data_IF_125819323978
#
_entry.id   IF_125819323978
#
_cell.length_a   1.000
_cell.length_b   1.000
_cell.length_c   1.000
_cell.angle_alpha   90.00
_cell.angle_beta   90.00
_cell.angle_gamma   90.00
#
_symmetry.space_group_name_H-M   'P 1'
#
loop_
_entity.id
_entity.type
_entity.pdbx_description
1 polymer ?
#
# COMPACT_ATOMS: atom_id res chain seq x y z
N UNK A 1 -26.07 6.77 -10.73
CA UNK A 1 -25.20 6.49 -9.97
C UNK A 1 -25.02 4.80 -8.89
N UNK A 2 -26.22 4.28 -8.96
CA UNK A 2 -26.35 3.04 -8.25
C UNK A 2 -25.65 1.74 -8.59
N UNK A 3 -25.67 1.92 -9.78
CA UNK A 3 -25.11 0.54 -10.50
C UNK A 3 -23.51 1.01 -10.57
N UNK A 4 -22.59 2.33 -10.78
CA UNK A 4 -21.43 2.44 -10.85
C UNK A 4 -20.45 1.42 -9.69
N UNK A 5 -21.33 1.24 -8.40
CA UNK A 5 -20.60 1.37 -7.13
C UNK A 5 -21.10 -0.17 -7.25
N UNK A 6 -22.22 -0.74 -7.40
CA UNK A 6 -21.93 -1.79 -7.47
C UNK A 6 -21.22 -3.12 -7.87
N UNK A 7 -21.29 -2.40 -9.27
CA UNK A 7 -20.03 -3.06 -10.59
C UNK A 7 -18.48 -2.74 -9.65
N UNK A 8 -18.52 -2.19 -8.67
CA UNK A 8 -17.15 -1.84 -8.01
C UNK A 8 -17.09 -2.70 -6.55
N UNK A 9 -17.80 -2.69 -6.34
CA UNK A 9 -18.07 -3.71 -4.91
C UNK A 9 -18.09 -5.09 -5.71
N UNK A 10 -18.42 -5.57 -6.33
CA UNK A 10 -18.74 -7.00 -7.34
C UNK A 10 -17.18 -7.30 -7.32
N UNK A 11 -16.38 -6.45 -8.10
CA UNK A 11 -15.28 -6.80 -8.65
C UNK A 11 -13.56 -6.48 -7.36
N UNK A 12 -14.68 -6.25 -6.29
CA UNK A 12 -13.56 -6.05 -4.70
C UNK A 12 -14.11 -7.76 -4.70
N UNK A 13 -15.25 -7.84 -4.66
CA UNK A 13 -15.66 -9.04 -4.36
C UNK A 13 -14.88 -10.24 -4.74
N UNK A 14 -14.91 -10.46 -6.26
CA UNK A 14 -14.36 -11.47 -6.95
C UNK A 14 -12.47 -11.53 -6.93
N UNK A 15 -12.06 -10.45 -6.41
CA UNK A 15 -10.32 -10.28 -5.90
C UNK A 15 -10.07 -10.94 -4.73
N UNK A 16 -11.02 -11.11 -3.37
CA UNK A 16 -11.02 -11.27 -2.53
C UNK A 16 -11.08 -12.89 -1.94
N UNK A 17 -11.53 -13.45 -3.14
CA UNK A 17 -11.76 -15.27 -3.47
C UNK A 17 -10.32 -15.54 -3.87
N UNK A 18 -9.18 -15.09 -4.33
CA UNK A 18 -8.21 -15.54 -4.40
C UNK A 18 -6.55 -15.20 -3.63
N UNK A 19 -6.85 -14.59 -2.65
CA UNK A 19 -5.99 -14.16 -1.65
C UNK A 19 -6.38 -14.86 -0.20
N UNK A 20 -6.04 -15.66 0.26
CA UNK A 20 -6.54 -16.44 1.41
C UNK A 20 -6.01 -15.67 3.12
N UNK A 21 -7.01 -14.18 2.96
CA UNK A 21 -7.26 -12.61 3.63
C UNK A 21 -8.12 -12.74 3.95
N UNK A 22 -8.74 -12.18 5.67
CA UNK A 22 -10.02 -12.11 5.73
C UNK A 22 -9.98 -10.26 5.97
N UNK A 23 -11.53 -10.19 5.49
CA UNK A 23 -11.53 -8.38 5.21
C UNK A 23 -11.61 -7.78 6.86
N UNK A 24 -10.75 -6.90 7.29
CA UNK A 24 -11.42 -6.22 8.42
C UNK A 24 -12.68 -5.39 8.10
N UNK A 25 -14.18 -5.66 9.01
CA UNK A 25 -15.39 -5.59 8.72
C UNK A 25 -15.30 -4.21 9.22
N UNK A 26 -14.90 -3.30 9.83
CA UNK A 26 -15.20 -2.06 10.14
C UNK A 26 -14.51 -0.90 9.63
N UNK A 27 -13.83 -0.61 8.58
CA UNK A 27 -13.35 0.01 7.62
C UNK A 27 -14.36 0.73 6.33
N UNK A 28 -14.86 -0.48 6.19
CA UNK A 28 -16.29 -0.40 5.09
C UNK A 28 -17.56 0.79 5.85
N UNK A 29 -17.99 0.04 7.01
CA UNK A 29 -18.73 0.43 7.72
C UNK A 29 -18.38 1.91 7.87
N UNK A 30 -17.25 2.17 8.68
CA UNK A 30 -16.38 4.08 8.68
C UNK A 30 -17.09 4.43 7.34
N UNK A 31 -16.51 3.98 5.93
CA UNK A 31 -16.66 4.93 4.75
C UNK A 31 -17.32 5.05 4.67
N UNK A 32 -18.73 4.36 4.88
CA UNK A 32 -20.16 4.69 4.59
C UNK A 32 -21.00 5.29 5.37
N UNK A 33 -20.19 6.11 6.83
CA UNK A 33 -20.47 6.79 7.54
C UNK A 33 -20.09 7.95 7.46
N UNK A 34 -19.00 8.15 6.90
CA UNK A 34 -18.37 9.66 6.00
C UNK A 34 -18.65 9.89 4.78
N UNK A 35 -19.59 9.10 4.63
CA UNK A 35 -20.11 9.77 3.23
C UNK A 35 -21.73 10.31 2.97
N UNK A 36 -22.08 10.23 4.07
CA UNK A 36 -23.26 10.74 3.63
C UNK A 36 -24.83 10.00 4.16
N UNK A 37 -24.73 9.24 3.48
CA UNK A 37 -25.74 8.07 3.19
C UNK A 37 -26.29 7.15 4.57
N UNK A 38 -26.51 8.26 5.65
CA UNK A 38 -26.79 7.52 7.00
C UNK A 38 -28.49 7.22 6.98
N UNK A 39 -29.60 6.35 5.65
CA UNK A 39 -30.46 6.46 5.92
C UNK A 39 -31.23 5.66 4.98
N UNK A 40 -30.96 4.01 4.26
CA UNK A 40 -31.01 2.89 3.64
C UNK A 40 -31.04 1.70 4.23
N UNK A 41 -31.18 1.39 6.05
CA UNK A 41 -30.71 -0.08 6.36
C UNK A 41 -31.32 -0.33 7.90
N UNK A 42 -32.35 0.22 7.94
CA UNK A 42 -33.32 -0.04 8.72
C UNK A 42 -34.62 -1.23 8.52
N UNK A 43 -34.92 -1.14 7.58
CA UNK A 43 -36.39 -1.98 6.94
C UNK A 43 -35.83 -3.61 6.25
N UNK A 44 -34.82 -4.05 7.23
CA UNK A 44 -34.45 -5.45 7.03
C UNK A 44 -33.56 -5.96 8.54
N UNK A 45 -34.69 -5.67 9.23
CA UNK A 45 -34.43 -6.36 10.61
C UNK A 45 -35.40 -6.74 11.62
N UNK A 46 -36.68 -6.99 10.74
CA UNK A 46 -37.81 -7.07 11.49
C UNK A 46 -38.44 -8.57 10.56
N UNK A 47 -37.72 -9.21 10.10
CA UNK A 47 -38.36 -10.70 9.35
C UNK A 47 -37.37 -11.74 9.78
N UNK A 48 -36.83 -12.42 11.13
CA UNK A 48 -36.29 -13.61 11.08
C UNK A 48 -36.27 -13.59 12.54
N UNK A 49 -37.41 -14.17 13.29
CA UNK A 49 -37.64 -14.85 14.95
C UNK A 49 -38.82 -14.95 15.28
N UNK A 50 -39.49 -16.20 14.43
CA UNK A 50 -40.72 -16.62 15.14
C UNK A 50 -40.34 -18.36 15.52
N UNK A 51 -41.79 -19.12 16.44
CA UNK A 51 -41.15 -20.20 16.71
C UNK A 51 -40.32 -20.85 17.46
N UNK A 52 -40.31 -21.63 18.55
CA UNK A 52 -40.87 -22.34 19.39
C UNK A 52 -40.82 -22.90 20.22
N UNK A 53 -40.62 -23.17 21.97
CA UNK A 53 -41.86 -22.48 22.62
C UNK A 53 -41.00 -23.49 24.17
N UNK A 54 -40.93 -22.34 25.38
CA UNK A 54 -42.29 -22.19 25.79
C UNK A 54 -42.81 -22.72 27.67
N UNK A 55 -43.17 -21.87 28.22
CA UNK A 55 -43.75 -22.27 29.65
C UNK A 55 -42.26 -21.99 30.70
N UNK A 56 -43.02 -21.57 32.05
CA UNK A 56 -44.08 -21.16 32.85
C UNK A 56 -43.90 -20.17 33.61
N UNK A 57 -44.73 -19.79 34.55
CA UNK A 57 -45.40 -19.41 35.83
C UNK A 57 -44.71 -18.53 36.64
N UNK A 58 -45.04 -17.48 37.23
CA UNK A 58 -44.99 -17.35 38.64
C UNK A 58 -44.22 -16.11 39.67
N UNK A 59 -43.52 -15.63 40.49
CA UNK A 59 -44.84 -15.09 41.24
C UNK A 59 -44.63 -14.05 41.87
N UNK A 60 -44.99 -12.68 42.68
CA UNK A 60 -45.51 -11.99 43.70
C UNK A 60 -44.04 -11.74 44.71
N UNK A 61 -44.41 -10.71 45.47
CA UNK A 61 -44.84 -9.46 45.21
C UNK A 61 -43.83 -8.66 46.54
N UNK A 62 -44.33 -7.04 46.28
CA UNK A 62 -44.01 -6.73 47.78
C UNK A 62 -43.27 -6.27 48.75
N UNK A 63 -42.86 -4.55 48.79
CA UNK A 63 -42.42 -4.40 50.43
C UNK A 63 -41.51 -4.67 51.62
N UNK A 64 -41.79 -3.81 52.48
CA UNK A 64 -41.53 -2.25 53.60
C UNK A 64 -40.92 -1.64 53.78
N UNK A 65 -40.92 -0.09 54.57
CA UNK A 65 -39.88 0.39 54.81
C UNK A 65 -39.36 0.43 56.82
N UNK A 66 -38.48 0.74 56.76
CA UNK A 66 -37.42 1.35 57.91
C UNK A 66 -36.66 2.06 58.15
N UNK A 67 -36.04 2.78 59.33
CA UNK A 67 -35.32 3.84 59.55
C UNK A 67 -34.41 3.33 60.24
N UNK A 68 -33.11 4.18 60.52
CA UNK A 68 -32.16 4.65 60.96
C UNK A 68 -31.69 4.84 62.81
N UNK A 69 -30.70 4.57 63.53
CA UNK A 69 -29.67 5.93 63.86
C UNK A 69 -28.44 5.16 64.10
N UNK A 70 -27.65 6.07 63.91
CA UNK A 70 -25.87 6.09 64.46
C UNK A 70 -25.19 5.62 63.38
N UNK A 71 -23.86 5.68 63.32
CA UNK A 71 -23.31 6.61 64.03
C UNK A 71 -21.81 7.21 63.49
N UNK A 72 -20.72 8.13 64.32
CA UNK A 72 -19.30 8.30 64.12
C UNK A 72 -19.03 8.87 62.76
N UNK A 73 -18.23 10.01 62.87
CA UNK A 73 -17.29 10.44 61.70
C UNK A 73 -15.81 10.09 61.59
N UNK A 74 -15.63 9.71 59.84
CA UNK A 74 -14.38 9.48 59.97
C UNK A 74 -13.88 10.84 58.42
N UNK A 75 -12.96 11.48 58.68
CA UNK A 75 -12.95 12.27 57.81
C UNK A 75 -12.23 11.61 56.55
N UNK A 76 -12.44 10.85 55.34
CA UNK A 76 -11.41 10.76 54.19
C UNK A 76 -11.28 12.37 53.40
N UNK A 77 -10.04 12.76 53.78
CA UNK A 77 -9.37 13.32 52.87
C UNK A 77 -9.81 13.19 51.45
N UNK A 78 -9.95 14.19 50.47
CA UNK A 78 -10.34 13.82 49.30
C UNK A 78 -8.81 14.46 48.84
N UNK A 79 -8.17 13.43 48.15
CA UNK A 79 -6.85 13.62 47.48
C UNK A 79 -7.64 13.90 45.97
N UNK A 80 -7.75 14.79 45.65
CA UNK A 80 -8.44 15.52 44.01
C UNK A 80 -7.11 14.89 43.33
N UNK A 81 -7.76 13.50 42.11
CA UNK A 81 -6.45 13.24 41.49
C UNK A 81 -6.44 14.31 40.87
N UNK A 82 -4.52 14.80 40.59
CA UNK A 82 -4.55 15.99 39.84
C UNK A 82 -4.58 15.44 38.08
N UNK A 83 -5.59 16.43 37.82
CA UNK A 83 -5.60 16.16 36.32
C UNK A 83 -4.21 15.76 35.42
N UNK A 84 -3.79 15.09 34.59
CA UNK A 84 -2.96 14.61 33.74
C UNK A 84 -2.42 15.58 32.94
N UNK A 85 -1.74 16.34 32.80
CA UNK A 85 -1.23 17.35 31.45
C UNK A 85 -1.65 16.39 30.88
N UNK A 86 -1.70 17.02 29.63
CA UNK A 86 -2.04 16.03 28.30
C UNK A 86 -0.97 16.05 27.90
N UNK A 87 -0.57 14.54 28.01
CA UNK A 87 0.51 14.10 27.59
C UNK A 87 0.57 14.37 25.73
N UNK A 88 1.80 15.23 25.20
CA UNK A 88 1.74 15.78 24.44
C UNK A 88 2.62 14.56 23.26
N UNK A 89 1.61 14.12 22.58
CA UNK A 89 1.43 13.20 21.56
C UNK A 89 2.65 12.98 20.96
N UNK A 90 3.31 11.67 21.29
CA UNK A 90 4.79 11.59 21.28
C UNK A 90 4.81 11.15 19.56
N UNK A 91 5.91 11.89 18.59
CA UNK A 91 6.12 11.59 17.35
C UNK A 91 4.70 12.71 16.05
N UNK A 92 3.91 13.37 16.75
CA UNK A 92 2.56 13.89 16.37
C UNK A 92 2.84 14.16 14.79
N UNK A 93 4.16 14.77 14.63
CA UNK A 93 4.58 15.33 13.84
C UNK A 93 4.96 14.24 12.08
N UNK A 94 4.91 13.00 12.79
CA UNK A 94 5.25 12.17 12.02
C UNK A 94 4.25 11.17 11.39
N UNK A 95 4.21 10.55 10.25
CA UNK A 95 3.89 9.78 9.45
C UNK A 95 4.33 8.31 9.45
N UNK A 96 3.71 6.92 9.37
CA UNK A 96 4.19 6.26 8.46
C UNK A 96 3.84 5.65 7.26
N UNK A 97 4.70 6.11 6.67
CA UNK A 97 4.90 5.77 4.36
C UNK A 97 4.49 4.12 4.14
N UNK A 98 5.82 3.17 4.74
CA UNK A 98 5.52 2.03 4.86
C UNK A 98 6.82 1.29 5.73
N UNK A 99 6.48 -0.18 5.97
CA UNK A 99 7.62 -0.62 6.42
C UNK A 99 7.72 -2.10 5.79
N UNK A 100 9.08 -2.35 6.16
CA UNK A 100 9.23 -3.41 5.82
C UNK A 100 10.06 -4.76 7.28
N UNK A 101 9.02 -5.93 7.65
CA UNK A 101 9.25 -6.63 8.74
C UNK A 101 9.39 -8.14 8.45
N UNK A 102 9.98 -8.70 9.11
CA UNK A 102 9.75 -10.25 9.02
C UNK A 102 9.33 -10.62 10.25
N UNK A 103 8.53 -11.97 10.42
CA UNK A 103 7.56 -12.24 11.32
C UNK A 103 8.08 -12.66 12.79
N UNK A 104 9.39 -12.28 13.00
CA UNK A 104 10.32 -13.22 14.21
C UNK A 104 11.13 -11.82 14.83
N UNK A 105 11.02 -10.94 14.41
CA UNK A 105 12.06 -9.78 14.63
C UNK A 105 13.63 -9.78 14.88
N UNK A 106 13.99 -11.52 14.29
CA UNK A 106 15.39 -12.14 14.05
C UNK A 106 16.14 -11.02 12.81
N UNK A 107 15.56 -10.28 12.11
CA UNK A 107 16.25 -9.38 11.34
C UNK A 107 16.02 -8.06 11.38
N UNK A 108 16.65 -6.87 10.73
CA UNK A 108 16.42 -5.49 10.67
C UNK A 108 15.14 -5.42 10.62
N UNK A 109 14.01 -4.76 11.05
CA UNK A 109 12.90 -4.06 10.33
C UNK A 109 12.95 -2.63 10.18
N UNK A 110 12.97 -2.59 8.72
CA UNK A 110 12.97 -1.59 8.28
C UNK A 110 11.83 -0.63 7.93
N UNK A 111 11.61 1.02 7.87
CA UNK A 111 10.55 1.97 8.13
C UNK A 111 11.09 3.10 7.09
N UNK A 112 9.98 3.79 6.54
CA UNK A 112 9.99 4.92 6.05
C UNK A 112 8.84 5.72 6.63
N UNK A 113 9.16 7.00 6.79
CA UNK A 113 8.87 7.85 7.77
C UNK A 113 8.80 8.79 6.98
N UNK A 114 7.55 9.64 7.06
CA UNK A 114 7.41 11.69 6.04
C UNK A 114 7.42 12.46 8.24
N UNK A 115 8.23 13.40 8.03
CA UNK A 115 8.35 14.26 8.91
C UNK A 115 8.05 15.29 8.89
N UNK A 116 7.10 16.17 9.61
CA UNK A 116 7.06 17.67 9.53
C UNK A 116 6.46 17.76 8.22
N UNK A 117 5.77 16.79 7.64
CA UNK A 117 4.92 16.50 6.44
C UNK A 117 5.43 16.76 4.95
N UNK A 118 7.16 16.55 5.24
CA UNK A 118 8.22 17.09 3.58
C UNK A 118 8.75 16.60 3.93
N UNK A 119 9.44 15.65 5.13
CA UNK A 119 11.13 15.47 5.29
C UNK A 119 10.56 13.68 5.23
N UNK A 120 10.78 12.90 3.91
CA UNK A 120 11.12 11.58 4.44
C UNK A 120 12.63 11.10 4.94
N UNK A 121 12.47 9.92 5.62
CA UNK A 121 13.39 9.86 6.29
C UNK A 121 12.90 8.15 6.47
N UNK A 122 14.25 7.58 6.39
CA UNK A 122 14.25 6.04 6.58
C UNK A 122 14.53 5.67 7.74
N UNK A 123 14.65 4.60 8.78
CA UNK A 123 14.61 4.20 10.15
C UNK A 123 14.62 2.98 9.98
N UNK A 124 16.16 1.90 10.49
CA UNK A 124 15.73 0.65 10.25
C UNK A 124 16.28 0.62 12.04
N UNK A 125 15.65 -0.62 12.22
CA UNK A 125 15.30 -1.54 13.60
C UNK A 125 16.51 -2.33 13.99
N UNK A 126 17.59 -2.19 14.37
CA UNK A 126 18.11 -3.55 15.44
C UNK A 126 17.43 -5.03 15.50
N UNK A 127 18.09 -6.69 14.89
CA UNK A 127 17.05 -7.44 15.70
C UNK A 127 16.42 -7.41 17.17
N UNK A 128 15.79 -7.98 17.43
CA UNK A 128 14.85 -8.09 18.49
C UNK A 128 14.86 -6.53 19.14
N UNK A 129 14.68 -5.66 18.11
CA UNK A 129 14.26 -4.28 19.39
C UNK A 129 12.68 -4.54 19.31
N UNK A 130 12.03 -4.97 18.93
CA UNK A 130 10.23 -4.81 19.04
C UNK A 130 10.16 -6.56 19.21
N UNK A 131 11.07 -7.73 20.05
CA UNK A 131 10.87 -8.70 20.20
C UNK A 131 9.40 -9.06 20.81
N UNK A 132 8.33 -9.91 19.75
CA UNK A 132 6.78 -10.46 20.64
C UNK A 132 5.89 -8.96 20.45
N UNK A 133 6.25 -8.10 19.39
CA UNK A 133 5.39 -7.00 19.07
C UNK A 133 5.20 -7.26 18.04
N UNK A 134 4.81 -8.29 16.83
CA UNK A 134 4.66 -8.27 15.67
C UNK A 134 3.75 -7.28 14.97
N UNK A 135 2.25 -7.48 15.59
CA UNK A 135 1.20 -6.35 15.16
C UNK A 135 1.59 -4.90 15.30
N UNK A 136 2.36 -4.63 16.74
CA UNK A 136 2.57 -3.54 16.93
C UNK A 136 3.48 -2.87 16.43
N UNK A 137 4.44 -3.36 16.22
CA UNK A 137 5.36 -2.75 15.18
C UNK A 137 5.35 -2.55 13.85
N UNK A 138 4.22 -2.83 13.26
CA UNK A 138 3.60 -2.60 12.18
C UNK A 138 2.51 -1.48 12.27
N UNK A 139 1.71 -1.66 13.17
CA UNK A 139 0.79 -0.69 13.17
C UNK A 139 0.92 0.85 13.80
N UNK A 140 0.68 1.59 12.84
CA UNK A 140 1.57 3.55 12.98
C UNK A 140 1.00 4.00 14.80
N UNK A 141 -0.19 4.21 15.39
CA UNK A 141 -0.36 5.03 16.26
C UNK A 141 0.02 4.36 17.40
N UNK A 142 0.38 2.43 17.55
CA UNK A 142 1.54 2.25 18.81
C UNK A 142 2.56 2.54 18.38
N UNK A 143 2.98 2.42 17.15
CA UNK A 143 4.60 1.96 16.83
C UNK A 143 5.17 3.48 16.40
N UNK A 144 4.66 4.94 16.56
CA UNK A 144 4.86 6.13 16.64
C UNK A 144 4.37 7.24 18.35
N UNK A 145 3.32 6.09 18.97
CA UNK A 145 3.06 6.94 20.21
C UNK A 145 3.51 6.10 21.30
N UNK A 146 3.79 4.99 21.19
CA UNK A 146 4.45 4.23 22.85
C UNK A 146 5.78 3.52 22.08
N UNK A 147 6.02 2.59 21.06
CA UNK A 147 7.67 2.17 20.49
C UNK A 147 8.35 3.35 19.95
N UNK A 148 8.06 3.62 19.10
CA UNK A 148 9.82 4.54 18.55
C UNK A 148 9.74 5.35 19.56
N UNK A 149 11.23 6.21 19.89
CA UNK A 149 11.39 7.06 20.59
C UNK A 149 11.27 8.44 19.72
N UNK A 150 11.04 9.53 20.58
CA UNK A 150 11.11 11.01 19.78
C UNK A 150 11.78 11.03 18.78
N UNK A 151 11.44 11.15 17.61
CA UNK A 151 12.92 11.51 16.59
C UNK A 151 13.35 13.07 16.39
N UNK A 152 14.65 12.29 16.33
CA UNK A 152 16.15 13.38 16.97
C UNK A 152 15.59 14.95 15.68
N UNK A 153 15.81 15.79 16.28
CA UNK A 153 15.83 17.26 15.57
C UNK A 153 17.01 16.88 14.52
N UNK A 154 17.38 17.28 13.38
CA UNK A 154 18.36 18.42 12.26
C UNK A 154 18.26 17.23 11.57
N UNK A 155 19.25 17.92 10.49
CA UNK A 155 19.10 17.27 8.78
C UNK A 155 19.87 16.02 8.93
N UNK A 156 18.87 14.91 9.04
CA UNK A 156 19.53 13.49 8.69
C UNK A 156 18.11 12.81 8.23
N UNK A 157 18.66 11.31 7.08
CA UNK A 157 17.54 10.99 6.28
C UNK A 157 17.85 9.56 6.89
N UNK A 158 18.74 9.09 7.22
CA UNK A 158 19.12 7.78 7.50
C UNK A 158 19.09 7.51 9.45
N UNK A 159 18.53 6.93 9.76
CA UNK A 159 18.45 7.05 11.18
C UNK A 159 18.32 4.97 11.88
N UNK A 160 19.22 4.87 12.95
CA UNK A 160 19.12 3.06 13.81
C UNK A 160 18.52 3.58 15.09
N UNK A 161 17.73 2.52 14.71
CA UNK A 161 17.05 2.59 16.55
C UNK A 161 17.44 0.92 16.74
N UNK A 162 17.59 1.30 18.21
CA UNK A 162 18.08 -0.29 18.82
C UNK A 162 17.57 -0.04 20.24
N UNK A 163 17.28 -1.45 21.38
CA UNK A 163 17.32 -1.54 22.78
C UNK A 163 18.29 -1.52 23.41
N UNK A 164 18.22 -0.22 24.26
CA UNK A 164 19.46 0.37 25.08
C UNK A 164 19.46 -0.86 26.04
N UNK A 165 20.60 -1.50 26.12
CA UNK A 165 21.11 -2.64 27.44
C UNK A 165 20.85 -1.85 28.82
N UNK A 166 21.54 -0.45 28.79
CA UNK A 166 21.25 0.26 29.88
C UNK A 166 19.63 0.24 30.95
N UNK A 167 19.16 1.09 30.10
CA UNK A 167 17.67 1.75 30.18
C UNK A 167 16.92 0.57 29.49
N UNK A 168 16.49 -0.45 29.15
CA UNK A 168 15.66 -1.28 28.20
C UNK A 168 14.51 -0.39 27.38
N UNK A 169 15.59 0.46 27.00
CA UNK A 169 14.43 1.93 25.91
C UNK A 169 14.79 1.29 24.50
N UNK A 170 13.85 1.37 23.87
CA UNK A 170 14.30 2.09 22.19
C UNK A 170 14.51 2.84 21.82
N UNK A 171 15.87 3.06 21.58
CA UNK A 171 16.82 4.74 21.31
C UNK A 171 17.11 4.80 19.37
N UNK A 172 17.36 6.13 19.35
CA UNK A 172 18.36 6.28 18.11
C UNK A 172 19.55 6.19 18.47
N UNK A 173 20.58 5.09 17.84
CA UNK A 173 21.68 4.95 18.62
C UNK A 173 22.50 5.51 16.89
N UNK A 174 22.54 5.86 15.70
CA UNK A 174 22.67 6.35 14.58
C UNK A 174 21.50 7.13 14.18
N UNK A 175 21.96 8.48 13.61
CA UNK A 175 21.71 8.90 12.76
C UNK A 175 22.06 10.07 11.88
N UNK A 176 22.16 10.22 10.42
CA UNK A 176 22.97 10.22 9.81
C UNK A 176 21.88 11.50 8.24
N UNK A 177 23.16 11.70 7.65
CA UNK A 177 22.89 12.21 6.25
C UNK A 177 23.48 11.08 5.08
N UNK A 178 22.88 10.79 4.46
CA UNK A 178 22.63 9.63 3.08
C UNK A 178 22.97 10.50 1.81
N UNK A 179 23.37 10.60 1.43
CA UNK A 179 23.34 10.49 -0.44
C UNK A 179 22.60 9.70 -0.80
N UNK A 180 21.35 9.28 -1.08
CA UNK A 180 21.30 7.96 -1.37
C UNK A 180 20.83 8.24 -3.16
N UNK A 181 21.09 6.87 -3.80
CA UNK A 181 20.76 7.29 -5.27
C UNK A 181 19.62 7.34 -5.69
N UNK A 182 19.38 7.74 -7.09
CA UNK A 182 18.04 8.14 -7.48
C UNK A 182 17.98 7.30 -9.02
N UNK A 183 17.27 7.25 -9.64
CA UNK A 183 16.87 7.34 -10.83
C UNK A 183 17.81 8.26 -12.02
N UNK A 184 18.72 7.69 -12.77
CA UNK A 184 19.77 8.42 -13.33
C UNK A 184 18.98 8.49 -15.04
N UNK A 185 18.32 7.77 -15.58
CA UNK A 185 17.92 8.07 -16.92
C UNK A 185 16.71 8.93 -16.91
N UNK A 186 17.37 10.21 -16.02
CA UNK A 186 16.47 11.20 -16.34
C UNK A 186 15.97 12.01 -17.96
N UNK A 187 14.78 11.10 -18.76
CA UNK A 187 14.53 11.64 -19.63
C UNK A 187 13.30 12.63 -20.46
N UNK A 188 12.50 12.44 -19.49
CA UNK A 188 11.42 13.14 -19.40
C UNK A 188 11.37 14.83 -18.84
N UNK A 189 10.65 15.52 -19.27
CA UNK A 189 11.49 17.25 -18.61
C UNK A 189 9.89 16.92 -17.08
N UNK A 190 9.03 16.21 -16.90
CA UNK A 190 7.77 16.45 -15.90
C UNK A 190 8.64 15.75 -15.26
N UNK A 191 8.63 16.27 -13.38
CA UNK A 191 9.08 16.04 -12.20
C UNK A 191 7.61 16.10 -11.78
N UNK A 192 7.40 15.60 -10.72
CA UNK A 192 6.45 15.49 -9.75
C UNK A 192 6.81 14.95 -8.66
N UNK A 193 6.47 15.68 -7.02
CA UNK A 193 6.44 15.03 -5.72
C UNK A 193 5.62 14.02 -5.61
N UNK A 194 6.08 13.03 -4.97
CA UNK A 194 5.17 12.02 -4.14
C UNK A 194 4.19 12.47 -3.35
N UNK A 195 4.31 12.98 -2.80
CA UNK A 195 3.53 13.66 -1.47
C UNK A 195 2.36 14.48 -2.39
N UNK A 196 2.27 15.34 -3.40
CA UNK A 196 1.36 16.10 -3.90
C UNK A 196 0.23 15.19 -4.54
N UNK A 197 0.32 13.74 -4.62
CA UNK A 197 -0.65 12.52 -5.00
C UNK A 197 -1.75 11.99 -3.89
N UNK A 198 -3.52 12.54 -4.59
CA UNK A 198 -4.19 11.74 -3.50
C UNK A 198 -4.73 10.01 -4.02
N UNK A 199 -4.03 9.30 -3.56
CA UNK A 199 -3.71 7.72 -3.56
C UNK A 199 -5.53 6.95 -3.48
N UNK A 200 -6.07 6.38 -4.71
CA UNK A 200 -6.88 6.02 -4.86
C UNK A 200 -6.68 4.34 -4.23
N UNK A 201 -6.24 3.79 -4.72
CA UNK A 201 -5.76 2.44 -4.20
C UNK A 201 -4.29 1.83 -4.51
N UNK A 202 -4.25 1.21 -3.09
CA UNK A 202 -2.62 0.92 -3.25
C UNK A 202 -2.57 -0.66 -4.08
N UNK A 203 -2.21 -1.16 -5.03
CA UNK A 203 -2.25 -2.51 -5.71
C UNK A 203 -0.74 -2.83 -4.97
N UNK A 204 -0.10 -3.01 -5.00
CA UNK A 204 1.41 -3.18 -4.04
C UNK A 204 2.04 -2.18 -3.37
N UNK A 205 3.19 -2.48 -2.52
CA UNK A 205 3.69 -1.30 -1.76
C UNK A 205 4.49 -0.18 -2.98
N UNK A 206 5.13 -0.72 -3.60
CA UNK A 206 5.22 0.34 -5.13
C UNK A 206 5.03 0.57 -5.91
N UNK A 207 3.35 0.01 -6.07
CA UNK A 207 2.67 0.32 -7.16
C UNK A 207 1.04 1.11 -6.84
N UNK A 208 0.59 1.79 -7.21
CA UNK A 208 -0.82 3.13 -6.71
C UNK A 208 -1.61 3.09 -8.12
N UNK A 209 -2.57 3.76 -7.81
CA UNK A 209 -3.70 3.97 -8.48
C UNK A 209 -4.11 5.18 -8.12
N UNK A 210 -4.04 6.71 -8.57
CA UNK A 210 -3.66 8.17 -8.16
C UNK A 210 -4.01 9.14 -9.07
N UNK A 211 -4.65 10.14 -8.09
CA UNK A 211 -4.81 11.65 -9.05
C UNK A 211 -3.88 12.42 -8.91
N UNK A 212 -3.69 13.54 -9.75
CA UNK A 212 -2.98 15.08 -9.17
C UNK A 212 -4.07 15.76 -9.74
N UNK A 213 -4.03 17.18 -9.71
CA UNK A 213 -5.47 18.00 -10.09
C UNK A 213 -4.36 18.81 -11.53
N UNK A 214 -3.53 18.54 -11.82
CA UNK A 214 -2.81 19.07 -12.93
C UNK A 214 -2.25 17.90 -14.29
N UNK A 215 -2.41 16.65 -13.27
CA UNK A 215 -1.90 15.36 -14.55
C UNK A 215 -3.00 14.64 -14.98
N UNK A 216 -3.18 14.36 -16.48
CA UNK A 216 -4.05 13.83 -17.39
C UNK A 216 -5.29 14.29 -16.80
N UNK A 217 -5.27 15.71 -17.01
CA UNK A 217 -6.64 16.26 -16.75
C UNK A 217 -7.60 16.55 -15.25
N UNK A 218 -6.80 15.24 -14.39
CA UNK A 218 -7.32 15.15 -13.06
C UNK A 218 -7.57 14.00 -12.70
N UNK A 219 -7.95 12.99 -14.02
CA UNK A 219 -8.44 11.56 -14.15
C UNK A 219 -7.15 10.56 -13.67
N UNK A 220 -7.49 9.48 -12.79
CA UNK A 220 -6.21 8.63 -12.32
C UNK A 220 -4.89 8.40 -13.25
N UNK A 221 -4.28 8.10 -13.04
CA UNK A 221 -2.85 7.57 -13.14
C UNK A 221 -1.88 6.56 -12.50
N UNK A 222 -1.36 5.60 -13.37
CA UNK A 222 -0.46 4.88 -12.30
C UNK A 222 1.21 5.16 -12.10
N UNK A 223 1.23 5.23 -10.30
CA UNK A 223 2.53 5.78 -9.14
C UNK A 223 2.71 4.48 -9.15
N UNK A 224 4.64 4.52 -9.84
CA UNK A 224 5.20 3.69 -9.64
C UNK A 224 6.46 4.05 -8.45
N UNK A 225 7.22 3.34 -7.59
CA UNK A 225 8.15 3.96 -6.90
C UNK A 225 9.05 3.17 -6.13
N UNK A 226 10.24 3.19 -6.08
CA UNK A 226 11.16 2.63 -5.13
C UNK A 226 10.82 3.36 -3.55
N UNK A 227 10.29 2.53 -3.31
CA UNK A 227 9.72 2.76 -1.38
C UNK A 227 11.28 2.96 -0.77
N UNK A 228 12.21 1.69 -0.93
CA UNK A 228 14.06 1.85 -0.31
C UNK A 228 14.57 2.11 -0.93
N UNK A 229 16.13 2.70 -0.75
CA UNK A 229 16.68 2.93 -1.53
C UNK A 229 17.49 1.93 -2.21
N UNK A 230 17.59 0.71 -1.91
CA UNK A 230 17.92 -0.79 -2.68
C UNK A 230 17.09 -0.88 -3.93
N UNK A 231 15.65 -0.68 -4.08
CA UNK A 231 14.95 -1.25 -5.16
C UNK A 231 14.91 0.13 -6.19
N UNK A 232 15.99 1.09 -6.07
CA UNK A 232 15.73 2.21 -7.16
C UNK A 232 16.50 1.33 -8.49
N UNK A 233 17.21 0.37 -8.41
CA UNK A 233 17.92 -0.52 -9.71
C UNK A 233 16.94 -1.01 -10.33
N UNK A 234 15.81 -1.31 -9.82
CA UNK A 234 14.68 -1.63 -10.74
C UNK A 234 13.98 -0.58 -11.46
N UNK A 235 13.72 -0.03 -10.77
CA UNK A 235 12.94 1.65 -11.68
C UNK A 235 13.91 2.47 -12.28
N UNK A 236 14.85 2.18 -12.40
CA UNK A 236 16.05 2.62 -12.82
C UNK A 236 16.35 1.84 -14.56
N UNK A 237 15.81 0.58 -13.95
CA UNK A 237 15.80 -0.59 -15.40
C UNK A 237 14.18 -0.44 -16.28
N UNK A 238 13.60 -0.31 -15.27
CA UNK A 238 11.65 -0.10 -16.31
C UNK A 238 11.79 1.34 -16.75
N UNK A 239 12.47 2.48 -15.96
CA UNK A 239 12.46 3.96 -16.83
C UNK A 239 13.24 4.04 -17.92
N UNK A 240 14.43 3.63 -17.94
CA UNK A 240 15.21 3.00 -19.01
C UNK A 240 14.31 2.84 -20.31
N UNK A 241 13.30 1.85 -20.22
CA UNK A 241 12.57 0.95 -21.18
C UNK A 241 11.74 1.63 -21.75
N UNK A 242 11.29 2.78 -20.77
CA UNK A 242 9.74 3.38 -21.03
C UNK A 242 10.87 4.70 -22.07
N UNK A 243 11.95 5.17 -21.62
CA UNK A 243 12.30 5.82 -23.04
C UNK A 243 12.13 5.57 -24.08
N UNK A 244 12.96 3.78 -24.61
CA UNK A 244 13.33 3.14 -25.60
C UNK A 244 12.16 2.86 -26.27
N UNK A 245 10.28 2.75 -25.42
CA UNK A 245 9.58 2.03 -25.78
C UNK A 245 8.40 3.45 -26.11
N UNK A 246 8.58 4.41 -25.97
CA UNK A 246 8.40 6.10 -26.05
C UNK A 246 7.37 6.17 -27.24
N UNK A 247 6.08 6.32 -27.13
CA UNK A 247 5.29 6.81 -28.58
C UNK A 247 5.80 5.47 -29.49
N UNK A 248 5.27 4.02 -29.28
CA UNK A 248 5.41 2.74 -29.76
C UNK A 248 4.50 2.16 -29.50
N UNK A 249 3.27 2.25 -28.72
CA UNK A 249 2.03 1.43 -28.40
C UNK A 249 2.39 0.14 -27.51
N UNK A 250 3.78 0.09 -27.06
CA UNK A 250 4.21 -1.31 -26.69
C UNK A 250 3.80 -1.52 -25.19
N UNK A 251 3.61 -0.50 -24.47
CA UNK A 251 3.30 -0.27 -22.79
C UNK A 251 2.74 1.63 -22.54
N UNK A 252 2.04 1.75 -21.25
CA UNK A 252 1.19 3.09 -20.86
C UNK A 252 2.34 4.11 -21.05
N UNK A 253 1.53 4.87 -21.43
CA UNK A 253 2.03 6.13 -22.15
C UNK A 253 2.78 6.74 -20.31
N UNK A 254 3.84 7.45 -20.61
CA UNK A 254 4.63 7.81 -19.22
C UNK A 254 4.34 8.90 -19.45
N UNK A 255 4.37 9.74 -18.11
CA UNK A 255 3.75 10.92 -18.19
C UNK A 255 4.30 11.63 -17.00
N UNK A 256 5.77 11.26 -16.00
CA UNK A 256 6.65 12.21 -15.14
C UNK A 256 7.32 11.42 -14.44
N UNK A 257 8.54 11.73 -14.24
CA UNK A 257 9.63 11.31 -12.67
C UNK A 257 8.56 11.80 -11.73
N UNK A 258 8.85 10.38 -10.95
CA UNK A 258 8.36 11.00 -9.23
C UNK A 258 9.70 11.36 -8.47
N UNK A 259 9.37 12.32 -7.42
CA UNK A 259 11.02 12.84 -7.22
C UNK A 259 10.33 12.41 -5.45
N UNK A 260 11.40 12.22 -4.49
CA UNK A 260 11.22 12.03 -2.77
C UNK A 260 11.55 13.61 -2.72
N UNK A 261 9.97 14.35 -2.70
CA UNK A 261 9.96 15.78 -2.46
C UNK A 261 10.58 16.66 -3.00
N UNK A 262 9.83 18.13 -3.11
CA UNK A 262 9.95 18.96 -4.53
C UNK A 262 11.57 19.38 -5.02
N UNK A 263 12.17 18.92 -4.53
CA UNK A 263 13.57 18.91 -5.26
C UNK A 263 14.38 17.79 -4.80
N UNK A 264 13.68 16.76 -5.05
CA UNK A 264 14.22 15.30 -4.31
C UNK A 264 14.75 14.80 -5.25
N UNK A 265 15.61 13.34 -5.05
CA UNK A 265 16.25 12.13 -6.03
C UNK A 265 14.84 12.21 -6.72
N UNK A 266 15.27 11.34 -7.97
CA UNK A 266 14.30 10.27 -8.74
C UNK A 266 13.89 8.76 -8.15
N UNK A 267 12.91 8.70 -7.57
CA UNK A 267 12.68 7.52 -6.82
C UNK A 267 11.50 6.56 -7.55
N UNK A 268 10.80 6.77 -8.92
CA UNK A 268 9.87 6.69 -9.01
C UNK A 268 9.39 7.25 -10.42
N UNK A 269 7.98 6.68 -11.25
CA UNK A 269 7.73 7.91 -12.09
C UNK A 269 6.18 7.19 -12.09
N UNK A 270 5.45 7.70 -13.12
CA UNK A 270 4.12 8.02 -13.24
C UNK A 270 3.67 7.72 -15.06
N UNK A 271 2.66 6.92 -14.93
CA UNK A 271 2.17 6.55 -16.20
C UNK A 271 0.74 6.42 -16.55
N UNK A 272 -0.23 6.40 -17.75
CA UNK A 272 -1.37 6.30 -17.73
C UNK A 272 -1.94 5.38 -17.24
N UNK A 273 -3.22 5.34 -16.30
CA UNK A 273 -3.84 4.24 -15.64
C UNK A 273 -4.64 3.65 -16.97
N UNK A 274 -4.05 2.50 -17.19
CA UNK A 274 -4.86 1.36 -18.30
C UNK A 274 -5.97 1.24 -17.64
N UNK A 275 -7.20 1.67 -17.55
CA UNK A 275 -8.80 1.55 -16.69
C UNK A 275 -9.03 1.09 -17.72
N UNK A 276 -10.01 0.17 -17.24
CA UNK A 276 -10.51 -1.25 -18.16
C UNK A 276 -10.07 -2.63 -18.00
N UNK A 277 -8.70 -2.30 -18.00
CA UNK A 277 -8.09 -3.88 -18.82
C UNK A 277 -7.99 -4.85 -17.99
N UNK A 278 -7.80 -6.05 -18.37
CA UNK A 278 -7.28 -7.17 -17.97
C UNK A 278 -6.22 -7.70 -17.80
N UNK A 279 -5.58 -8.65 -17.09
CA UNK A 279 -4.21 -9.35 -17.64
C UNK A 279 -4.90 -10.53 -18.74
N UNK A 280 -3.83 -10.86 -19.65
CA UNK A 280 -3.65 -11.91 -20.64
C UNK A 280 -4.18 -13.25 -20.27
N UNK A 281 -5.43 -13.72 -20.43
CA UNK A 281 -5.18 -15.74 -20.67
C UNK A 281 -4.98 -16.09 -22.08
N UNK A 282 -5.39 -17.63 -21.62
CA UNK A 282 -4.45 -18.59 -23.21
C UNK A 282 -4.74 -18.11 -24.53
N UNK A 283 -6.03 -17.58 -24.69
CA UNK A 283 -7.05 -16.93 -26.34
C UNK A 283 -6.15 -15.39 -26.28
N UNK A 284 -5.56 -14.96 -25.61
CA UNK A 284 -5.17 -14.01 -26.37
C UNK A 284 -3.31 -13.67 -26.43
N UNK A 285 -2.61 -15.19 -26.91
CA UNK A 285 -1.57 -15.43 -26.85
C UNK A 285 -1.09 -14.88 -28.28
N UNK A 286 -2.01 -14.99 -29.73
CA UNK A 286 -1.26 -14.09 -30.42
C UNK A 286 -1.01 -12.85 -30.62
N UNK A 287 -2.69 -11.85 -29.90
CA UNK A 287 -2.07 -10.25 -29.39
C UNK A 287 -1.02 -10.31 -28.63
N UNK A 288 -0.90 -11.32 -27.78
CA UNK A 288 0.68 -11.51 -26.97
C UNK A 288 1.71 -11.25 -27.94
N UNK A 289 1.79 -12.30 -28.36
CA UNK A 289 2.70 -12.57 -29.18
C UNK A 289 3.16 -10.72 -30.43
N UNK A 290 1.96 -10.67 -30.74
CA UNK A 290 2.01 -9.28 -31.70
C UNK A 290 2.26 -8.06 -30.95
N UNK A 291 2.46 -8.26 -29.41
CA UNK A 291 2.97 -7.45 -28.58
C UNK A 291 4.19 -7.16 -27.97
N UNK A 292 4.45 -8.53 -27.75
CA UNK A 292 6.16 -9.02 -27.53
C UNK A 292 7.09 -8.57 -29.11
N UNK A 293 6.48 -9.30 -29.96
CA UNK A 293 7.26 -9.12 -31.48
C UNK A 293 8.12 -7.69 -31.31
N UNK A 294 6.73 -6.39 -31.14
CA UNK A 294 7.22 -4.98 -31.21
C UNK A 294 8.47 -4.68 -30.02
N UNK A 295 8.38 -5.40 -28.84
CA UNK A 295 9.19 -5.13 -27.78
C UNK A 295 11.04 -5.93 -28.40
N UNK A 296 10.40 -7.00 -28.78
CA UNK A 296 11.82 -7.58 -29.44
C UNK A 296 12.53 -7.05 -30.72
N UNK A 297 11.35 -6.23 -31.36
CA UNK A 297 11.73 -5.38 -33.00
C UNK A 297 13.36 -4.32 -32.52
N UNK A 298 13.05 -4.16 -30.70
CA UNK A 298 13.97 -3.16 -30.56
C UNK A 298 15.12 -3.74 -30.14
N UNK A 299 15.76 -4.91 -30.12
CA UNK A 299 16.54 -5.42 -29.25
C UNK A 299 15.92 -5.37 -27.69
N UNK A 300 14.78 -5.48 -27.42
CA UNK A 300 14.65 -5.97 -25.78
C UNK A 300 13.82 -6.87 -25.37
N UNK A 301 14.67 -7.43 -24.60
CA UNK A 301 14.32 -8.72 -24.01
C UNK A 301 12.91 -8.42 -22.72
N UNK A 302 11.97 -8.69 -22.44
CA UNK A 302 11.08 -8.66 -21.04
C UNK A 302 11.72 -9.57 -19.91
N UNK A 303 11.99 -10.65 -20.19
CA UNK A 303 12.66 -11.15 -18.58
C UNK A 303 11.61 -11.77 -17.83
N UNK A 304 10.60 -11.05 -17.60
CA UNK A 304 9.15 -11.12 -17.17
C UNK A 304 7.77 -11.88 -18.35
N UNK A 305 7.97 -12.61 -18.68
CA UNK A 305 6.60 -12.78 -19.83
C UNK A 305 5.27 -13.50 -19.14
N UNK A 306 5.11 -13.62 -17.78
CA UNK A 306 3.87 -13.97 -16.87
C UNK A 306 2.66 -13.34 -17.61
N UNK A 307 1.23 -13.67 -17.37
CA UNK A 307 0.46 -13.57 -18.15
C UNK A 307 -0.40 -12.27 -17.41
N UNK A 308 0.38 -11.49 -16.16
CA UNK A 308 -0.21 -10.63 -15.75
C UNK A 308 0.84 -9.34 -15.86
N UNK A 309 2.03 -9.53 -16.55
CA UNK A 309 2.59 -8.62 -16.95
C UNK A 309 2.10 -7.96 -18.50
N UNK A 310 1.01 -8.42 -19.17
CA UNK A 310 0.34 -8.37 -20.44
C UNK A 310 -0.73 -7.63 -19.96
N UNK A 311 -1.09 -6.65 -19.92
CA UNK A 311 -2.51 -6.08 -19.86
C UNK A 311 -3.80 -5.86 -21.67
N UNK A 312 -4.78 -6.60 -21.68
CA UNK A 312 -5.87 -6.52 -22.61
C UNK A 312 -6.81 -5.73 -22.78
N UNK A 313 -6.95 -4.33 -23.49
CA UNK A 313 -8.10 -4.12 -23.77
C UNK A 313 -8.84 -4.23 -24.56
N UNK A 314 -9.79 -5.40 -24.15
CA UNK A 314 -10.96 -5.58 -25.28
C UNK A 314 -11.60 -4.54 -26.44
N UNK A 315 -11.88 -4.79 -27.66
CA UNK A 315 -11.83 -3.66 -29.01
C UNK A 315 -13.39 -4.30 -29.04
N UNK A 316 -14.39 -3.09 -29.15
CA UNK A 316 -15.49 -2.62 -29.00
C UNK A 316 -15.52 -2.80 -30.81
N UNK A 317 -15.24 -4.38 -31.65
CA UNK A 317 -15.22 -4.38 -32.78
C UNK A 317 -13.90 -4.13 -33.54
N UNK A 318 -12.76 -4.01 -33.20
CA UNK A 318 -11.39 -4.14 -33.43
C UNK A 318 -10.43 -5.19 -32.93
N UNK A 319 -9.54 -5.24 -32.99
CA UNK A 319 -8.43 -6.48 -32.42
C UNK A 319 -8.30 -5.47 -31.05
N UNK A 320 -7.96 -6.68 -30.12
CA UNK A 320 -7.59 -6.72 -28.74
C UNK A 320 -6.24 -5.19 -28.68
N UNK A 321 -6.02 -4.63 -27.94
CA UNK A 321 -4.74 -4.12 -27.65
C UNK A 321 -4.20 -4.50 -26.72
N UNK A 322 -3.12 -5.03 -26.72
CA UNK A 322 -2.27 -5.52 -25.42
C UNK A 322 -1.14 -4.43 -25.38
N UNK A 323 -1.19 -4.21 -24.31
CA UNK A 323 0.40 -3.70 -23.40
C UNK A 323 1.03 -4.68 -22.50
N UNK A 324 2.62 -4.28 -22.61
CA UNK A 324 3.46 -5.12 -21.47
C UNK A 324 3.51 -3.68 -20.34
N UNK A 325 4.24 -4.26 -19.44
CA UNK A 325 4.51 -3.48 -18.24
C UNK A 325 5.41 -4.37 -17.22
N UNK A 326 5.63 -3.37 -16.04
CA UNK A 326 6.50 -4.12 -15.51
C UNK A 326 7.98 -4.64 -15.67
N UNK A 327 8.38 -3.78 -16.72
CA UNK A 327 9.95 -4.14 -17.41
C UNK A 327 11.06 -3.90 -16.13
N UNK A 328 11.33 -4.02 -14.74
CA UNK A 328 12.00 -4.06 -13.99
C UNK A 328 12.98 -5.42 -13.91
N UNK A 329 13.04 -6.28 -14.77
CA UNK A 329 13.65 -7.24 -15.31
C UNK A 329 14.39 -7.41 -16.99
N UNK A 330 13.55 -6.17 -17.17
CA UNK A 330 14.23 -6.67 -19.03
C UNK A 330 15.27 -6.05 -19.26
N UNK A 331 16.06 -6.51 -20.67
CA UNK A 331 17.33 -6.06 -20.55
C UNK A 331 17.54 -5.58 -22.29
N UNK A 332 18.44 -5.07 -22.78
CA UNK A 332 18.46 -4.22 -24.50
C UNK A 332 19.65 -5.11 -24.75
N UNK A 333 19.97 -5.09 -25.88
CA UNK A 333 20.61 -5.83 -26.81
C UNK A 333 20.96 -6.86 -26.87
N UNK A 334 20.03 -8.08 -26.57
CA UNK A 334 19.56 -9.07 -26.63
C UNK A 334 19.98 -9.79 -27.95
N UNK A 335 20.58 -11.19 -27.94
CA UNK A 335 20.64 -11.99 -29.07
C UNK A 335 19.19 -12.40 -29.44
N UNK A 336 19.33 -12.53 -30.85
CA UNK A 336 17.87 -13.45 -31.66
C UNK A 336 17.40 -14.60 -31.16
N UNK A 337 18.70 -15.21 -30.57
CA UNK A 337 18.40 -16.38 -29.34
C UNK A 337 17.46 -16.60 -28.40
N UNK A 338 18.07 -15.37 -27.55
CA UNK A 338 17.34 -14.97 -26.49
C UNK A 338 15.92 -14.03 -26.28
N UNK A 339 15.34 -13.89 -27.10
CA UNK A 339 14.35 -13.15 -27.76
C UNK A 339 13.30 -14.59 -28.39
N UNK A 340 13.92 -15.19 -29.45
CA UNK A 340 13.10 -16.24 -29.90
C UNK A 340 13.01 -17.14 -28.44
N UNK A 341 13.66 -17.35 -27.44
CA UNK A 341 13.58 -18.57 -26.40
C UNK A 341 12.49 -17.44 -25.51
N UNK A 342 12.27 -16.79 -25.54
CA UNK A 342 11.32 -16.00 -24.53
C UNK A 342 10.07 -15.75 -25.22
N UNK A 343 9.79 -15.83 -26.64
CA UNK A 343 8.47 -16.13 -27.44
C UNK A 343 8.61 -17.17 -27.75
N UNK A 344 9.24 -18.17 -27.45
CA UNK A 344 8.59 -19.67 -27.79
C UNK A 344 8.20 -20.00 -26.52
N UNK A 345 8.76 -19.46 -25.17
CA UNK A 345 8.27 -19.39 -23.57
C UNK A 345 6.94 -19.01 -23.49
N UNK A 346 6.34 -18.01 -24.39
CA UNK A 346 5.02 -17.09 -24.18
C UNK A 346 3.91 -17.96 -23.63
N UNK A 347 3.61 -18.95 -24.55
CA UNK A 347 2.23 -19.75 -24.24
C UNK A 347 2.12 -20.77 -23.06
N UNK A 348 3.66 -20.93 -22.34
CA UNK A 348 3.59 -22.37 -21.44
C UNK A 348 3.30 -20.98 -20.10
N UNK A 349 3.81 -19.17 -20.14
CA UNK A 349 3.68 -18.55 -19.06
C UNK A 349 2.09 -17.87 -19.33
N UNK A 350 1.70 -18.08 -20.27
CA UNK A 350 0.18 -17.72 -20.04
C UNK A 350 -0.84 -18.71 -19.85
N UNK A 351 0.00 -20.11 -19.34
CA UNK A 351 -0.75 -21.02 -19.17
C UNK A 351 -0.78 -21.32 -17.93
N UNK A 352 0.41 -20.69 -17.30
CA UNK A 352 1.05 -20.88 -15.84
C UNK A 352 -0.32 -20.31 -15.12
N UNK A 353 -0.60 -21.04 -14.07
CA UNK A 353 -1.70 -20.81 -12.96
C UNK A 353 -0.69 -20.42 -11.65
N UNK A 354 0.90 -20.50 -11.63
CA UNK A 354 1.76 -20.42 -10.42
C UNK A 354 1.89 -19.07 -10.41
N UNK A 355 1.38 -18.13 -9.64
CA UNK A 355 1.40 -16.61 -9.63
C UNK A 355 3.04 -16.62 -8.96
N UNK A 356 3.69 -15.93 -9.54
CA UNK A 356 5.38 -16.24 -9.20
C UNK A 356 5.47 -14.84 -7.66
N UNK A 357 5.16 -15.10 -6.41
CA UNK A 357 5.28 -14.52 -5.10
C UNK A 357 6.71 -13.83 -5.10
N UNK A 358 6.92 -12.72 -6.00
CA UNK A 358 7.91 -11.95 -5.71
C UNK A 358 7.95 -11.37 -4.40
N UNK A 359 8.24 -12.05 -3.29
CA UNK A 359 8.57 -11.78 -1.95
C UNK A 359 9.82 -11.57 -1.82
N UNK A 360 10.14 -10.10 -1.54
CA UNK A 360 11.94 -9.53 -1.59
C UNK A 360 11.54 -8.17 -1.21
#
# INVERSE_FOLDING_TARGET
MSSKISYILDKIWSLNSIAGWVPWKDDVTTALRMSGFGNLLKDKRDAESETSDGLDTESQKLNHQGPAPGDQVATKQHCVPAMATPQQQKNSNVRLLACLVDEDDAGPGDYRFLVDGRHVKYVSAAPGTFCGLDCERTFEPILLGELLPPFPTGDWNNGRVAMDPVTGKVTFIRTEKVLFTGVESVWHNVKLDELDFFCQVKLKQRVKVVTHPTINGGEPVLLKLAVWPWEVAWIETETAVYQWICDKGIGPKFLGHLTEGPNGRIIGFVTEWLGGTRSAEPRDLDACKKALARLHQLGIKHGDINRHNFLVREGEGHEDEVFLIDFDLARRDCSHVELEDEMKALKNNLESTIAQSQEM
#
